data_IF_949046092025
#
_entry.id   IF_949046092025
#
_cell.length_a   1.000
_cell.length_b   1.000
_cell.length_c   1.000
_cell.angle_alpha   90.00
_cell.angle_beta   90.00
_cell.angle_gamma   90.00
#
_symmetry.space_group_name_H-M   'P 1'
#
loop_
_entity.id
_entity.type
_entity.pdbx_description
1 polymer ?
#
# COMPACT_ATOMS: atom_id res chain seq x y z
N UNK A 1 -5.56 20.77 -9.39
CA UNK A 1 -5.14 19.20 -9.15
C UNK A 1 -6.18 18.68 -9.30
N UNK A 2 -5.94 17.55 -9.88
CA UNK A 2 -7.13 16.44 -9.58
C UNK A 2 -7.48 16.03 -8.36
N UNK A 3 -8.92 16.33 -8.03
CA UNK A 3 -9.67 15.49 -7.17
C UNK A 3 -9.11 13.84 -7.14
N UNK A 4 -8.29 13.68 -6.09
CA UNK A 4 -8.08 12.21 -6.19
C UNK A 4 -8.69 11.38 -4.87
N UNK A 5 -9.49 11.64 -3.92
CA UNK A 5 -10.15 11.11 -3.53
C UNK A 5 -12.03 10.45 -4.07
N UNK A 6 -12.71 11.08 -4.74
CA UNK A 6 -13.59 10.46 -5.41
C UNK A 6 -12.44 9.37 -6.82
N UNK A 7 -11.42 9.30 -7.11
CA UNK A 7 -11.06 8.19 -7.63
C UNK A 7 -10.95 6.93 -6.90
N UNK A 8 -10.03 7.07 -5.19
CA UNK A 8 -9.75 5.87 -4.47
C UNK A 8 -11.68 5.29 -4.36
N UNK A 9 -12.16 6.23 -4.26
CA UNK A 9 -13.87 5.60 -4.01
C UNK A 9 -14.32 5.27 -4.62
N UNK A 10 -14.00 5.50 -6.08
CA UNK A 10 -14.97 4.64 -7.28
C UNK A 10 -14.22 3.39 -7.55
N UNK A 11 -12.89 3.74 -6.84
CA UNK A 11 -11.86 2.13 -7.67
C UNK A 11 -11.47 1.03 -6.48
N UNK A 12 -10.46 1.57 -5.86
CA UNK A 12 -10.14 0.63 -4.66
C UNK A 12 -10.86 0.62 -3.36
N UNK A 13 -11.34 1.19 -2.76
CA UNK A 13 -12.42 1.37 -1.73
C UNK A 13 -13.99 1.17 -2.34
N UNK A 14 -14.38 1.23 -3.50
CA UNK A 14 -15.32 0.73 -3.98
C UNK A 14 -16.02 -0.75 -3.38
N UNK A 15 -17.29 -1.02 -2.92
CA UNK A 15 -17.83 -2.42 -2.57
C UNK A 15 -17.34 -3.28 -1.46
N UNK A 16 -16.15 -2.44 -0.61
CA UNK A 16 -15.31 -3.02 0.37
C UNK A 16 -14.23 -3.64 -0.08
N UNK A 17 -13.49 -3.45 -1.40
CA UNK A 17 -12.50 -3.74 -1.70
C UNK A 17 -11.08 -4.18 -0.71
N UNK A 18 -11.24 -2.61 0.00
CA UNK A 18 -10.26 -2.83 0.86
C UNK A 18 -10.57 -1.41 1.75
N UNK A 19 -10.29 -1.27 3.04
CA UNK A 19 -10.39 -0.19 3.91
C UNK A 19 -9.97 1.15 4.04
N UNK A 20 -8.60 0.90 2.97
CA UNK A 20 -7.80 1.93 3.06
C UNK A 20 -6.65 1.93 1.91
N UNK A 21 -6.79 3.51 1.40
CA UNK A 21 -6.01 3.24 -0.13
C UNK A 21 -4.82 4.35 -0.19
N UNK A 22 -4.22 4.71 -0.81
CA UNK A 22 -3.69 5.22 -1.41
C UNK A 22 -2.33 5.82 -2.37
N UNK A 23 -2.00 6.75 -2.90
CA UNK A 23 -0.85 6.79 -4.06
C UNK A 23 -0.26 7.59 -3.72
N UNK A 24 1.28 7.01 -3.75
CA UNK A 24 2.59 7.65 -3.95
C UNK A 24 3.26 7.87 -4.96
N UNK A 25 4.45 8.57 -4.80
CA UNK A 25 5.21 8.69 -5.99
C UNK A 25 6.02 7.70 -5.87
N UNK A 26 6.65 7.01 -7.28
CA UNK A 26 7.61 6.01 -7.26
C UNK A 26 9.21 6.58 -7.16
N UNK A 27 9.22 7.70 -7.10
CA UNK A 27 10.82 7.87 -6.85
C UNK A 27 11.45 7.80 -5.44
N UNK A 28 10.80 8.60 -4.70
CA UNK A 28 10.56 8.60 -2.93
C UNK A 28 9.50 8.25 -2.08
N UNK A 29 8.56 7.52 -3.03
CA UNK A 29 7.66 6.62 -2.22
C UNK A 29 6.88 7.14 -1.03
N UNK A 30 6.79 8.74 -1.57
CA UNK A 30 6.26 9.99 -0.47
C UNK A 30 4.50 9.77 -1.46
N UNK A 31 3.60 9.68 -0.15
CA UNK A 31 1.80 9.43 -0.09
C UNK A 31 1.72 11.14 -0.69
N UNK A 32 1.12 11.63 -1.76
CA UNK A 32 -0.05 12.81 -2.14
C UNK A 32 -1.11 12.61 -1.87
N UNK A 33 -1.50 10.91 -1.75
CA UNK A 33 -3.01 10.93 -1.67
C UNK A 33 -3.57 9.77 -0.56
N UNK A 34 -4.31 9.88 0.67
CA UNK A 34 -4.61 9.03 1.06
C UNK A 34 -6.14 9.29 1.46
N UNK A 35 -7.28 7.94 1.13
CA UNK A 35 -8.38 7.43 1.77
C UNK A 35 -8.61 6.42 2.34
N UNK A 36 -9.86 6.58 3.16
CA UNK A 36 -10.60 5.20 3.71
C UNK A 36 -11.83 5.19 3.78
N UNK A 37 -12.33 3.61 3.74
CA UNK A 37 -13.54 3.40 3.22
C UNK A 37 -14.98 4.29 4.17
N UNK A 38 -14.49 4.65 5.23
CA UNK A 38 -15.10 5.42 6.33
C UNK A 38 -15.23 7.27 6.23
N UNK A 39 -14.53 7.87 5.61
CA UNK A 39 -14.69 8.92 5.50
C UNK A 39 -14.51 9.58 3.82
N UNK A 40 -15.14 11.06 3.45
CA UNK A 40 -15.37 11.35 2.51
C UNK A 40 -14.40 12.25 1.74
N UNK A 41 -13.33 12.68 2.93
CA UNK A 41 -12.71 13.34 2.84
C UNK A 41 -10.75 12.85 2.83
N UNK A 42 -10.07 13.49 2.33
CA UNK A 42 -8.25 12.83 2.76
C UNK A 42 -8.73 12.04 4.37
N UNK A 43 -8.05 10.90 3.93
CA UNK A 43 -7.79 9.87 5.33
C UNK A 43 -6.53 9.68 5.32
N UNK A 44 -5.66 9.78 6.22
CA UNK A 44 -4.41 9.30 6.26
C UNK A 44 -3.66 8.07 6.63
N UNK A 45 -4.55 8.02 8.40
CA UNK A 45 -4.49 6.82 9.04
C UNK A 45 -4.40 5.86 8.79
N UNK A 46 -5.19 5.09 7.79
CA UNK A 46 -5.39 3.60 7.19
C UNK A 46 -3.81 3.24 6.64
N UNK A 47 -3.01 4.24 5.65
CA UNK A 47 -2.79 3.94 5.09
C UNK A 47 -0.72 4.74 5.26
N UNK A 48 -0.64 5.90 6.05
CA UNK A 48 0.43 6.57 6.06
C UNK A 48 0.25 7.16 7.75
N UNK A 49 1.48 6.97 8.19
CA UNK A 49 1.59 7.57 9.68
C UNK A 49 2.86 8.42 9.52
N UNK A 50 2.84 9.51 10.07
CA UNK A 50 4.18 10.60 9.88
C UNK A 50 5.06 9.89 11.16
N UNK A 51 6.48 9.66 10.48
CA UNK A 51 7.69 9.49 11.48
C UNK A 51 7.53 9.05 13.26
N UNK A 52 7.86 7.70 13.20
CA UNK A 52 7.49 7.30 14.76
C UNK A 52 8.59 6.22 15.46
N UNK A 53 9.04 6.26 16.66
CA UNK A 53 9.67 5.04 17.18
C UNK A 53 8.45 3.83 17.26
N UNK A 54 9.13 2.47 16.34
CA UNK A 54 8.49 1.26 16.60
C UNK A 54 8.48 0.26 17.26
N UNK A 55 8.68 -0.31 18.41
CA UNK A 55 9.41 -1.36 19.34
C UNK A 55 9.19 -2.76 19.01
N UNK A 56 10.21 -3.55 18.55
CA UNK A 56 10.13 -5.07 17.65
C UNK A 56 11.70 -5.82 18.75
N UNK A 57 11.50 -6.98 18.78
CA UNK A 57 12.44 -7.55 19.45
C UNK A 57 13.38 -7.99 18.49
N UNK A 58 14.58 -8.53 18.53
CA UNK A 58 15.90 -8.55 17.65
C UNK A 58 15.93 -10.54 17.81
N UNK A 59 16.76 -10.83 17.62
CA UNK A 59 17.45 -12.15 17.44
C UNK A 59 16.98 -13.04 18.68
N UNK A 60 17.62 -12.04 19.51
CA UNK A 60 18.35 -12.44 21.53
C UNK A 60 16.75 -12.07 22.18
N UNK A 61 15.71 -11.83 21.27
CA UNK A 61 14.20 -11.55 22.42
C UNK A 61 14.58 -10.10 23.16
N UNK A 62 15.20 -9.28 22.96
CA UNK A 62 15.71 -7.91 23.77
C UNK A 62 14.65 -6.86 22.82
N UNK A 63 14.22 -5.99 23.56
CA UNK A 63 13.50 -4.89 22.77
C UNK A 63 14.52 -3.85 22.28
N UNK A 64 13.94 -3.78 21.03
CA UNK A 64 14.79 -2.69 19.56
C UNK A 64 13.83 -1.78 19.27
N UNK A 65 14.44 -0.34 19.76
CA UNK A 65 13.52 1.05 18.96
C UNK A 65 13.77 0.86 17.29
N UNK A 66 12.96 1.00 16.51
CA UNK A 66 13.02 1.31 15.16
C UNK A 66 12.77 2.81 14.95
N UNK A 67 13.35 3.64 14.25
CA UNK A 67 13.16 4.63 13.60
C UNK A 67 12.36 4.99 12.09
N UNK A 68 10.98 4.79 11.82
CA UNK A 68 10.07 4.24 11.16
C UNK A 68 9.58 5.88 10.38
N UNK A 69 10.02 5.74 8.83
CA UNK A 69 9.75 6.67 8.55
C UNK A 69 9.09 5.57 7.06
N UNK A 70 7.56 5.32 6.87
CA UNK A 70 7.50 4.64 5.86
C UNK A 70 7.77 4.49 4.40
N UNK A 71 7.92 5.75 3.86
CA UNK A 71 8.37 6.25 2.86
C UNK A 71 9.10 5.17 2.21
N UNK A 72 10.25 4.96 3.04
CA UNK A 72 11.40 4.30 3.13
C UNK A 72 11.55 2.54 2.71
N UNK A 73 10.25 2.51 3.56
CA UNK A 73 10.03 1.15 3.76
C UNK A 73 9.26 0.62 2.64
N UNK A 74 8.47 1.75 1.83
CA UNK A 74 7.83 1.81 0.60
C UNK A 74 8.61 1.59 -0.58
N UNK A 75 9.46 2.77 -0.76
CA UNK A 75 10.13 2.30 -1.78
C UNK A 75 11.51 1.13 -1.24
N UNK A 76 11.79 0.12 -0.61
CA UNK A 76 12.70 -0.60 -0.43
C UNK A 76 12.64 -1.66 -0.89
N UNK A 77 11.27 -2.08 -0.50
CA UNK A 77 10.49 -3.08 -1.25
C UNK A 77 10.34 -3.28 -3.10
N UNK A 78 10.68 -2.11 -3.53
CA UNK A 78 10.87 -2.05 -5.24
C UNK A 78 11.93 -1.94 -5.37
N UNK A 79 12.94 -1.19 -4.58
CA UNK A 79 14.56 -1.24 -5.04
C UNK A 79 15.09 -2.44 -4.74
N UNK A 80 15.11 -2.86 -3.85
CA UNK A 80 15.27 -4.32 -3.13
C UNK A 80 14.94 -5.57 -3.49
N UNK A 81 13.20 -5.54 -3.71
CA UNK A 81 12.43 -6.50 -3.76
C UNK A 81 12.55 -7.54 -2.66
N UNK A 82 13.06 -7.09 -1.50
CA UNK A 82 12.61 -7.65 -0.26
C UNK A 82 12.09 -6.31 0.68
N UNK A 83 12.06 -6.83 1.83
CA UNK A 83 11.57 -6.13 3.20
C UNK A 83 12.87 -6.19 3.98
N UNK A 84 13.40 -5.05 4.93
CA UNK A 84 14.81 -5.41 6.12
C UNK A 84 13.96 -5.54 7.35
N UNK A 85 13.21 -4.86 7.79
CA UNK A 85 12.54 -4.82 8.99
C UNK A 85 10.92 -4.78 8.64
N UNK A 86 10.14 -5.05 7.58
CA UNK A 86 8.69 -4.95 7.04
C UNK A 86 8.71 -4.18 6.15
N UNK A 87 7.22 -4.17 6.09
CA UNK A 87 6.68 -2.84 5.28
C UNK A 87 5.51 -2.25 6.22
N UNK A 88 6.03 -0.74 6.21
CA UNK A 88 5.24 -0.33 7.32
C UNK A 88 3.86 1.07 6.69
N UNK A 89 2.93 0.72 7.19
CA UNK A 89 1.57 1.53 6.60
C UNK A 89 0.43 1.91 7.71
N UNK A 90 0.73 3.14 7.59
CA UNK A 90 -0.45 3.62 8.95
C UNK A 90 -0.19 3.20 10.20
N UNK A 91 0.92 3.08 10.53
CA UNK A 91 1.54 2.86 11.72
C UNK A 91 1.98 1.48 12.02
N UNK A 92 1.11 0.35 11.31
CA UNK A 92 1.33 -1.50 11.20
C UNK A 92 2.47 -1.89 10.77
N UNK A 93 3.10 -3.10 11.27
CA UNK A 93 3.65 -3.83 10.54
C UNK A 93 3.06 -4.47 9.51
N UNK A 94 3.81 -5.01 8.47
CA UNK A 94 3.24 -5.95 7.55
C UNK A 94 4.99 -6.83 7.09
N UNK A 95 4.38 -8.35 6.98
CA UNK A 95 5.64 -8.68 6.55
C UNK A 95 6.12 -8.79 5.29
N UNK A 96 6.67 -8.88 4.19
CA UNK A 96 6.83 -8.92 3.18
C UNK A 96 6.63 -10.27 2.88
N UNK A 97 6.12 -11.09 1.61
CA UNK A 97 5.39 -12.01 1.56
C UNK A 97 5.70 -12.41 -0.29
N UNK A 98 5.61 -11.14 -0.80
CA UNK A 98 5.76 -11.87 -2.53
C UNK A 98 6.35 -10.13 -3.24
N UNK A 99 6.91 -10.98 -3.97
CA UNK A 99 7.44 -9.51 -5.23
C UNK A 99 6.79 -10.01 -6.62
N UNK A 100 6.27 -9.69 -7.71
CA UNK A 100 5.53 -9.75 -8.92
C UNK A 100 6.44 -9.02 -9.75
N UNK A 101 7.74 -9.21 -10.73
CA UNK A 101 8.06 -7.94 -11.22
C UNK A 101 7.21 -7.55 -12.49
N UNK A 102 6.46 -8.05 -13.28
CA UNK A 102 5.64 -8.29 -14.56
C UNK A 102 4.38 -8.86 -14.45
N UNK A 103 3.70 -8.26 -13.62
CA UNK A 103 2.12 -9.10 -13.45
C UNK A 103 1.27 -8.28 -14.17
N UNK A 104 0.96 -8.93 -15.75
CA UNK A 104 -0.31 -8.12 -16.43
C UNK A 104 -1.68 -8.13 -15.61
N UNK A 105 -2.33 -6.62 -16.31
CA UNK A 105 -3.49 -6.51 -16.00
C UNK A 105 -3.95 -5.64 -17.05
N UNK A 106 -5.33 -6.15 -17.57
CA UNK A 106 -5.67 -5.80 -18.55
C UNK A 106 -4.48 -5.00 -19.70
N UNK A 107 -4.32 -3.82 -20.11
CA UNK A 107 -3.19 -3.56 -21.25
C UNK A 107 -1.80 -3.21 -20.76
N UNK A 108 -1.57 -2.70 -19.30
CA UNK A 108 -0.31 -3.35 -18.55
C UNK A 108 0.27 -3.81 -18.00
N UNK A 109 1.23 -3.76 -17.98
CA UNK A 109 2.29 -4.43 -16.90
C UNK A 109 2.84 -3.80 -15.70
N UNK A 110 2.61 -4.50 -14.31
CA UNK A 110 3.25 -4.07 -13.21
C UNK A 110 4.01 -4.32 -12.39
N UNK A 111 4.69 -3.93 -11.61
CA UNK A 111 5.25 -4.80 -10.50
C UNK A 111 4.27 -4.23 -9.10
N UNK A 112 4.57 -5.66 -8.63
CA UNK A 112 3.28 -5.96 -7.48
C UNK A 112 4.08 -6.58 -6.29
N UNK A 113 3.97 -6.10 -5.35
CA UNK A 113 4.15 -6.59 -3.72
C UNK A 113 2.88 -6.67 -2.98
N UNK A 114 3.22 -8.04 -2.53
CA UNK A 114 2.23 -8.17 -1.22
C UNK A 114 2.96 -8.30 0.17
N UNK A 115 2.21 -7.85 1.07
CA UNK A 115 2.51 -7.56 2.31
C UNK A 115 1.08 -8.53 3.35
N UNK A 116 1.65 -9.30 4.41
CA UNK A 116 0.43 -9.76 5.49
C UNK A 116 1.12 -9.24 6.33
N UNK A 117 -0.38 -9.11 7.14
CA UNK A 117 -0.06 -9.34 8.62
C UNK A 117 -1.32 -10.03 9.56
N UNK A 118 -1.53 -10.50 10.89
CA UNK A 118 -2.33 -11.37 11.33
C UNK A 118 -3.89 -10.63 10.93
N UNK A 119 -4.64 -11.23 10.25
CA UNK A 119 -6.17 -11.38 9.66
C UNK A 119 -6.56 -10.09 8.73
N UNK A 120 -4.94 -9.72 8.02
CA UNK A 120 -4.93 -8.52 6.88
C UNK A 120 -3.55 -8.61 6.13
N UNK A 121 -3.62 -7.87 5.05
CA UNK A 121 -2.64 -7.22 4.41
C UNK A 121 -2.62 -6.20 3.59
N UNK A 122 -1.49 -5.75 2.88
CA UNK A 122 -1.11 -4.94 1.94
C UNK A 122 -0.78 -5.31 0.15
N UNK A 123 -1.07 -4.12 -0.46
CA UNK A 123 -0.65 -4.80 -1.75
C UNK A 123 -0.44 -3.21 -2.40
N UNK A 124 0.86 -3.48 -2.81
CA UNK A 124 1.92 -2.44 -3.42
C UNK A 124 1.74 -2.97 -4.73
N UNK A 125 1.78 -1.49 -5.53
CA UNK A 125 1.74 -1.60 -6.99
C UNK A 125 2.27 -0.90 -7.94
N UNK A 126 3.22 -0.55 -8.44
CA UNK A 126 4.12 0.27 -8.72
C UNK A 126 3.68 0.20 -10.47
N UNK A 127 3.15 1.32 -11.02
CA UNK A 127 2.14 1.94 -12.42
C UNK A 127 4.06 2.15 -13.29
N UNK A 128 3.38 1.79 -14.56
CA UNK A 128 4.34 2.50 -15.65
C UNK A 128 4.31 3.77 -15.73
N UNK A 129 4.00 4.32 -15.21
CA UNK A 129 4.12 5.97 -14.93
C UNK A 129 4.58 6.62 -13.45
N UNK A 130 5.54 5.22 -13.02
CA UNK A 130 6.37 5.71 -11.89
C UNK A 130 5.22 6.09 -10.65
N UNK A 131 4.19 5.53 -10.43
CA UNK A 131 3.42 5.70 -9.25
C UNK A 131 3.17 4.45 -8.50
N UNK A 132 2.89 4.71 -7.44
CA UNK A 132 2.75 3.41 -6.25
C UNK A 132 1.25 3.47 -6.11
N UNK A 133 0.48 2.30 -5.92
CA UNK A 133 -0.72 1.99 -5.44
C UNK A 133 -0.13 1.45 -4.24
N UNK A 134 -1.43 2.13 -3.29
CA UNK A 134 -1.26 1.07 -1.84
C UNK A 134 -2.37 1.10 -1.40
N UNK A 135 -2.61 -0.40 -1.11
CA UNK A 135 -3.95 -0.78 -0.90
C UNK A 135 -3.79 -1.64 0.71
N UNK A 136 -4.91 -1.49 1.68
CA UNK A 136 -4.67 -2.79 2.85
C UNK A 136 -6.05 -2.66 2.91
N UNK A 137 -5.89 -4.19 3.44
CA UNK A 137 -7.18 -5.21 4.03
C UNK A 137 -7.29 -5.47 5.65
N UNK A 138 -8.66 -5.86 5.90
CA UNK A 138 -8.50 -6.49 7.12
C UNK A 138 -9.82 -7.00 6.91
N UNK A 139 -9.08 -9.12 7.54
CA UNK A 139 -10.50 -9.85 7.45
C UNK A 139 -11.76 -9.26 8.03
N UNK A 140 -11.54 -8.85 9.63
CA UNK A 140 -12.11 -8.90 10.32
C UNK A 140 -13.52 -7.94 9.55
N UNK A 141 -13.01 -7.00 9.08
CA UNK A 141 -13.66 -6.35 7.90
C UNK A 141 -14.60 -7.13 6.92
N UNK A 142 -14.50 -7.91 6.95
CA UNK A 142 -15.23 -8.87 6.06
C UNK A 142 -14.32 -8.57 4.50
N UNK A 143 -13.05 -8.42 4.18
CA UNK A 143 -12.30 -8.08 3.21
C UNK A 143 -11.33 -9.46 3.12
N UNK A 144 -10.75 -9.52 1.69
CA UNK A 144 -9.96 -11.08 1.90
C UNK A 144 -8.66 -10.09 0.79
N UNK A 145 -7.84 -11.30 0.58
CA UNK A 145 -6.38 -10.70 -0.51
C UNK A 145 -6.71 -11.01 -1.43
N UNK A 146 -7.81 -11.89 -1.97
CA UNK A 146 -8.30 -11.60 -3.13
C UNK A 146 -8.68 -10.54 -3.95
N UNK A 147 -9.76 -9.90 -2.99
CA UNK A 147 -10.71 -9.18 -3.29
C UNK A 147 -10.27 -7.84 -3.10
N UNK A 148 -8.93 -7.70 -2.22
CA UNK A 148 -8.13 -6.07 -2.33
C UNK A 148 -7.20 -6.10 -3.48
N UNK A 149 -6.75 -7.11 -3.80
CA UNK A 149 -5.38 -7.16 -4.85
C UNK A 149 -6.34 -6.89 -6.51
N UNK A 150 -7.75 -7.07 -6.18
CA UNK A 150 -8.52 -6.32 -7.49
C UNK A 150 -8.70 -5.32 -7.67
N UNK A 151 -9.00 -4.62 -6.66
CA UNK A 151 -9.00 -3.33 -5.93
C UNK A 151 -7.79 -2.20 -5.99
N UNK A 152 -6.63 -3.20 -5.81
CA UNK A 152 -5.38 -2.43 -6.42
C UNK A 152 -4.60 -1.97 -7.66
N UNK A 153 -5.21 -3.28 -8.60
CA UNK A 153 -5.45 -3.13 -9.52
C UNK A 153 -6.02 -2.50 -10.31
N UNK A 154 -7.43 -2.26 -9.66
CA UNK A 154 -8.47 -1.06 -10.69
C UNK A 154 -8.04 -0.16 -10.54
N UNK A 155 -7.28 0.36 -9.54
CA UNK A 155 -6.56 1.72 -8.85
C UNK A 155 -5.70 2.04 -9.76
N UNK A 156 -4.72 0.79 -10.15
CA UNK A 156 -3.40 0.97 -10.84
C UNK A 156 -3.90 0.89 -12.34
N UNK A 157 -4.66 0.35 -13.02
CA UNK A 157 -5.27 0.49 -14.33
C UNK A 157 -5.59 1.80 -14.71
N UNK A 158 -6.38 2.15 -13.80
CA UNK A 158 -6.63 3.80 -13.32
C UNK A 158 -6.00 4.95 -13.88
N UNK A 159 -4.92 4.64 -13.33
CA UNK A 159 -3.54 5.79 -13.19
C UNK A 159 -3.21 5.70 -14.76
N UNK A 160 -2.07 4.20 -15.00
CA UNK A 160 -1.71 4.16 -16.02
C UNK A 160 -2.55 4.34 -17.02
N UNK A 161 -3.86 3.91 -17.46
CA UNK A 161 -4.84 4.60 -18.72
C UNK A 161 -4.94 6.54 -18.62
N UNK A 162 -4.24 6.90 -17.52
CA UNK A 162 -4.45 8.50 -17.30
C UNK A 162 -3.08 8.70 -17.65
N UNK A 163 -2.01 8.01 -17.78
CA UNK A 163 -0.93 8.07 -17.75
C UNK A 163 0.63 8.99 -16.75
N UNK A 164 -0.37 7.80 -15.55
CA UNK A 164 0.05 8.19 -14.18
C UNK A 164 0.70 6.64 -13.62
#
# INVERSE_FOLDING_TARGET
>A
MADWVPVLKETALLNNGCYGAGIANGEDGELFVAGDIDHDDLHWDSVYKENYEFETSDDNGNTVKLQIDEKFTIKEVFEKKMSTNGIFLGGEKYTFASYDPALESGSYTFECVCGAKNKGGCHLIKTPGNYIVIVVYDETKGQDKTLSRMAAFTLAEYLANNGY
#
